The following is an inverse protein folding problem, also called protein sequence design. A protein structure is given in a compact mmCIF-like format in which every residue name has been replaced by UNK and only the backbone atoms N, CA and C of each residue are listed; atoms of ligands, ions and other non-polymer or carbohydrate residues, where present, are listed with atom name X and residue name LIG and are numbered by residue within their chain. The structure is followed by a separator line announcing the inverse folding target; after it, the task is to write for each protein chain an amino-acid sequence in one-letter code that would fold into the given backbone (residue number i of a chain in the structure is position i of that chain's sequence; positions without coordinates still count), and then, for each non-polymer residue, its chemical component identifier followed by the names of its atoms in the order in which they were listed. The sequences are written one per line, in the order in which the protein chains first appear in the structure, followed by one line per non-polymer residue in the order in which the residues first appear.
data_IF_995440083910
#
_entry.id   IF_995440083910
#
_cell.length_a   1.000
_cell.length_b   1.000
_cell.length_c   1.000
_cell.angle_alpha   90.00
_cell.angle_beta   90.00
_cell.angle_gamma   90.00
#
_symmetry.space_group_name_H-M   'P 1'
#
loop_
_entity.id
_entity.type
_entity.pdbx_description
1 polymer ?
#
# COMPACT_ATOMS: atom_id res chain seq x y z
N UNK A 1 -18.35 -11.91 -19.69
CA UNK A 1 -17.88 -13.36 -19.42
C UNK A 1 -16.75 -13.01 -18.82
N UNK A 2 -16.21 -14.59 -17.85
CA UNK A 2 -14.64 -14.08 -17.52
C UNK A 2 -14.18 -14.55 -18.87
N UNK A 3 -12.71 -14.10 -18.74
CA UNK A 3 -11.60 -14.42 -19.47
C UNK A 3 -11.15 -15.70 -19.23
N UNK A 4 -11.03 -17.11 -20.13
CA UNK A 4 -9.81 -17.98 -19.82
C UNK A 4 -8.59 -17.79 -18.62
N UNK A 5 -8.11 -16.64 -18.55
CA UNK A 5 -7.00 -16.55 -17.64
C UNK A 5 -7.47 -16.57 -16.25
N UNK A 6 -8.49 -15.31 -16.44
CA UNK A 6 -9.44 -15.98 -15.22
C UNK A 6 -9.97 -16.58 -14.26
N UNK A 7 -10.36 -18.00 -15.41
CA UNK A 7 -10.84 -19.03 -15.04
C UNK A 7 -9.59 -20.13 -14.69
N UNK A 8 -8.62 -19.82 -15.16
CA UNK A 8 -7.20 -20.66 -14.80
C UNK A 8 -6.82 -19.74 -13.93
N UNK A 9 -6.62 -18.95 -13.23
CA UNK A 9 -6.14 -17.85 -11.95
C UNK A 9 -7.46 -18.82 -10.55
N UNK A 10 -8.01 -18.59 -11.04
CA UNK A 10 -8.85 -19.14 -10.13
C UNK A 10 -8.82 -20.52 -9.90
N UNK A 11 -9.19 -21.07 -10.18
CA UNK A 11 -8.80 -22.74 -10.38
C UNK A 11 -7.17 -23.16 -10.06
N UNK A 12 -6.41 -22.11 -9.99
CA UNK A 12 -4.88 -22.40 -9.17
C UNK A 12 -5.00 -21.49 -8.06
N UNK A 13 -6.16 -21.09 -7.57
CA UNK A 13 -5.99 -20.45 -5.89
C UNK A 13 -5.65 -18.92 -5.89
N UNK A 14 -5.11 -18.34 -7.11
CA UNK A 14 -4.40 -16.79 -6.80
C UNK A 14 -5.59 -16.44 -6.21
N UNK A 15 -5.08 -15.14 -5.50
CA UNK A 15 -5.86 -14.37 -5.21
C UNK A 15 -6.39 -13.37 -5.96
N UNK A 16 -7.92 -12.54 -5.76
CA UNK A 16 -8.36 -11.38 -6.65
C UNK A 16 -7.57 -10.14 -6.25
N UNK A 17 -6.98 -8.80 -7.41
CA UNK A 17 -6.81 -7.67 -6.94
C UNK A 17 -7.33 -6.99 -5.51
N UNK A 18 -8.36 -6.87 -5.34
CA UNK A 18 -9.37 -6.59 -4.68
C UNK A 18 -9.53 -7.37 -3.63
N UNK A 19 -9.71 -6.86 -2.36
CA UNK A 19 -9.98 -7.92 -1.73
C UNK A 19 -10.86 -7.32 -0.21
N UNK A 20 -11.93 -7.66 0.06
CA UNK A 20 -12.44 -7.38 1.56
C UNK A 20 -12.30 -7.64 2.04
N UNK A 21 -11.42 -8.67 2.58
CA UNK A 21 -11.01 -9.10 4.44
C UNK A 21 -9.53 -9.60 3.89
N UNK A 22 -8.74 -9.30 4.72
CA UNK A 22 -7.15 -10.07 4.68
C UNK A 22 -7.38 -11.41 5.09
N UNK A 23 -7.30 -12.41 3.98
CA UNK A 23 -7.35 -13.81 4.60
C UNK A 23 -6.63 -14.51 5.43
N UNK A 24 -6.64 -15.16 6.45
CA UNK A 24 -5.75 -15.77 8.00
C UNK A 24 -4.65 -15.71 7.71
N UNK A 25 -4.47 -16.96 6.19
CA UNK A 25 -2.77 -16.61 5.94
C UNK A 25 -1.90 -15.23 6.07
N UNK A 26 -1.98 -14.49 5.91
CA UNK A 26 -1.38 -12.94 5.83
C UNK A 26 -1.89 -12.20 7.15
N UNK A 27 -2.81 -13.16 8.43
CA UNK A 27 -2.91 -12.32 9.29
C UNK A 27 -1.45 -13.02 10.36
N UNK A 28 -1.21 -14.17 9.71
CA UNK A 28 -0.55 -15.08 10.46
C UNK A 28 1.43 -14.74 10.22
N UNK A 29 0.94 -14.21 8.48
CA UNK A 29 2.25 -13.79 8.26
C UNK A 29 2.80 -12.13 8.94
N UNK A 30 1.65 -11.54 9.13
CA UNK A 30 1.97 -10.38 9.73
C UNK A 30 2.57 -10.69 11.51
N UNK A 31 1.61 -11.19 11.95
CA UNK A 31 1.97 -11.86 13.03
C UNK A 31 3.51 -12.30 13.53
N UNK A 32 4.03 -13.13 12.62
CA UNK A 32 5.42 -13.96 12.71
C UNK A 32 6.19 -12.99 12.24
N UNK A 33 6.53 -11.97 10.96
CA UNK A 33 6.88 -11.44 10.85
C UNK A 33 7.41 -10.08 10.76
N UNK A 34 6.16 -9.14 11.42
CA UNK A 34 6.05 -7.77 11.99
C UNK A 34 5.80 -7.92 13.80
N UNK A 35 5.53 -9.02 14.36
CA UNK A 35 5.20 -8.95 15.61
C UNK A 35 3.62 -8.33 15.83
N UNK A 36 2.89 -8.64 14.44
CA UNK A 36 1.61 -7.93 14.39
C UNK A 36 0.63 -8.86 15.70
N UNK A 37 0.06 -8.01 16.73
CA UNK A 37 -0.99 -8.24 17.22
C UNK A 37 -1.96 -7.51 18.10
N UNK A 38 -2.92 -7.36 18.16
CA UNK A 38 -4.16 -6.40 18.14
C UNK A 38 -3.62 -5.18 19.43
N UNK A 39 -2.62 -5.72 20.75
CA UNK A 39 -2.29 -5.04 21.52
C UNK A 39 -0.94 -3.69 20.65
N UNK A 40 -0.35 -4.99 20.24
CA UNK A 40 0.60 -3.62 19.39
C UNK A 40 0.47 -2.91 18.46
N UNK A 41 -0.64 -3.10 17.61
CA UNK A 41 -1.26 -2.76 16.68
C UNK A 41 -2.12 -1.46 17.15
N UNK A 42 -2.61 -1.50 18.85
CA UNK A 42 -3.22 -0.47 18.79
C UNK A 42 -2.70 0.93 19.96
N UNK A 43 -1.26 -0.11 20.68
CA UNK A 43 -0.40 0.75 21.41
C UNK A 43 0.12 1.67 20.11
N UNK A 44 0.74 1.51 19.17
CA UNK A 44 1.96 1.74 17.96
C UNK A 44 1.19 3.16 17.55
N UNK A 45 -0.34 2.30 17.39
CA UNK A 45 -1.01 3.51 16.51
C UNK A 45 -1.15 4.92 17.50
N UNK A 46 -1.20 4.60 18.72
CA UNK A 46 -1.66 6.04 19.86
C UNK A 46 -0.37 6.42 20.17
N UNK A 47 1.02 6.00 20.14
CA UNK A 47 1.80 6.50 19.68
C UNK A 47 2.12 7.13 18.65
N UNK A 48 2.33 6.67 17.62
CA UNK A 48 2.78 7.28 16.29
C UNK A 48 1.68 8.47 16.19
N UNK A 49 0.01 8.53 16.07
CA UNK A 49 -0.74 9.50 16.24
C UNK A 49 -0.19 10.46 17.11
N UNK A 50 0.46 10.28 18.60
CA UNK A 50 0.70 11.51 19.55
C UNK A 50 2.17 12.07 19.24
N UNK A 51 2.88 11.33 18.44
CA UNK A 51 4.30 11.92 17.78
C UNK A 51 4.07 12.45 16.60
N UNK A 52 2.74 12.30 15.42
CA UNK A 52 2.87 13.07 14.38
C UNK A 52 2.14 14.31 14.87
N UNK A 53 0.92 14.24 16.35
CA UNK A 53 0.62 15.55 16.44
C UNK A 53 1.19 17.07 17.34
N UNK A 54 2.39 16.09 17.71
CA UNK A 54 3.33 16.85 18.21
C UNK A 54 4.29 18.00 17.04
N UNK A 55 4.76 17.03 16.24
CA UNK A 55 4.92 17.47 14.72
C UNK A 55 4.32 18.56 13.95
N UNK A 56 4.65 20.01 14.62
CA UNK A 56 3.61 20.77 14.05
C UNK A 56 4.01 21.70 12.66
N UNK A 57 5.20 20.95 12.13
CA UNK A 57 5.40 21.26 10.61
C UNK A 57 4.52 19.80 9.65
N UNK A 58 4.46 18.81 9.62
CA UNK A 58 3.45 17.91 9.88
C UNK A 58 2.53 18.30 9.32
N UNK A 59 1.50 18.17 8.30
CA UNK A 59 0.31 17.78 7.85
C UNK A 59 -0.26 16.48 7.72
N UNK A 60 -0.41 15.37 8.39
CA UNK A 60 -0.88 14.51 8.11
C UNK A 60 -1.94 13.74 8.26
N UNK A 61 -2.82 12.88 7.92
CA UNK A 61 -4.07 12.13 7.93
C UNK A 61 -3.79 11.32 9.48
N UNK A 62 -4.71 10.82 10.11
CA UNK A 62 -4.49 10.40 11.40
C UNK A 62 -5.49 8.95 11.79
N UNK A 63 -6.08 8.72 10.50
CA UNK A 63 -6.60 7.45 10.59
C UNK A 63 -6.00 6.14 10.49
N UNK A 64 -6.56 5.10 10.99
CA UNK A 64 -5.82 3.61 11.24
C UNK A 64 -5.26 3.18 10.21
N UNK A 65 -6.51 3.37 8.63
CA UNK A 65 -5.87 2.32 7.36
C UNK A 65 -4.54 3.42 7.07
N UNK A 66 -4.52 4.64 6.85
CA UNK A 66 -3.27 5.31 6.72
C UNK A 66 -2.30 5.08 7.22
N UNK A 67 -2.26 4.48 8.86
CA UNK A 67 -1.13 5.31 9.62
C UNK A 67 -0.39 3.21 9.93
N UNK A 68 -1.91 2.55 9.59
CA UNK A 68 -1.04 1.20 9.73
C UNK A 68 -0.04 0.63 8.58
N UNK A 69 -0.08 1.42 7.44
CA UNK A 69 0.53 0.81 6.27
C UNK A 69 2.23 1.64 6.69
N UNK A 70 2.56 2.34 7.62
CA UNK A 70 3.81 2.90 7.85
C UNK A 70 4.50 1.84 9.10
N UNK A 71 3.20 1.92 9.67
CA UNK A 71 4.03 0.67 11.24
C UNK A 71 3.68 -0.65 10.59
N UNK A 72 3.44 -1.28 9.49
CA UNK A 72 3.44 -2.17 9.01
C UNK A 72 5.34 -2.15 7.74
N UNK A 73 5.28 -1.26 7.23
CA UNK A 73 6.17 -1.33 6.66
C UNK A 73 7.93 -0.90 7.76
N UNK A 74 7.49 -0.57 8.66
CA UNK A 74 8.54 -0.55 9.76
C UNK A 74 8.48 -1.55 11.11
N UNK A 75 7.75 -2.43 10.93
CA UNK A 75 7.60 -3.97 11.76
C UNK A 75 6.98 -3.27 13.30
N UNK A 76 6.37 -2.33 13.27
CA UNK A 76 5.63 -1.43 14.20
C UNK A 76 7.03 -0.34 15.21
N UNK A 77 8.16 -0.37 14.54
CA UNK A 77 8.45 0.63 14.91
C UNK A 77 8.22 1.99 14.42
N UNK A 78 7.54 2.45 16.19
CA UNK A 78 7.21 4.17 15.57
C UNK A 78 8.06 5.22 14.99
N UNK A 79 9.65 4.96 15.71
CA UNK A 79 10.62 6.62 15.22
C UNK A 79 10.43 6.17 14.28
N UNK A 80 10.96 4.84 13.48
CA UNK A 80 11.60 4.31 12.21
C UNK A 80 10.16 4.83 11.08
N UNK A 81 8.56 4.46 11.60
CA UNK A 81 7.68 5.29 11.54
C UNK A 81 7.47 6.24 10.95
N UNK A 82 7.97 7.24 11.74
CA UNK A 82 8.06 8.62 12.01
C UNK A 82 8.75 9.24 10.41
N UNK A 83 10.35 8.59 10.35
CA UNK A 83 11.30 8.53 9.57
C UNK A 83 10.75 8.32 7.92
N UNK A 84 10.06 7.90 7.76
CA UNK A 84 9.22 6.64 6.84
C UNK A 84 8.15 7.82 6.36
N UNK A 85 7.83 8.36 7.31
CA UNK A 85 6.38 9.33 7.53
C UNK A 85 6.66 10.74 6.57
N UNK A 86 8.09 11.44 7.31
CA UNK A 86 8.43 12.51 6.55
C UNK A 86 9.28 12.43 5.30
N UNK A 87 9.62 11.09 5.01
CA UNK A 87 10.14 10.69 3.73
C UNK A 87 9.03 10.73 2.40
N UNK A 88 7.89 10.52 3.15
CA UNK A 88 7.00 10.33 2.04
C UNK A 88 6.44 11.93 1.73
N UNK A 89 6.08 12.48 3.08
CA UNK A 89 5.71 13.88 2.79
C UNK A 89 6.74 14.78 2.15
N UNK A 90 8.08 14.58 2.38
CA UNK A 90 9.05 15.32 1.75
C UNK A 90 9.12 14.98 0.41
N UNK A 91 8.95 13.41 -0.46
CA UNK A 91 9.02 13.07 -1.73
C UNK A 91 7.72 13.76 -2.40
N UNK A 92 6.16 13.82 -1.94
CA UNK A 92 5.36 14.83 -2.75
C UNK A 92 5.78 16.16 -2.67
N UNK A 93 6.18 17.21 -1.39
CA UNK A 93 6.71 18.57 -1.49
C UNK A 93 7.86 18.58 -2.48
N UNK A 94 8.43 18.05 -2.81
CA UNK A 94 9.37 18.63 -3.72
C UNK A 94 9.25 17.99 -4.84
N UNK A 95 8.25 17.14 -5.18
CA UNK A 95 7.80 16.89 -6.95
C UNK A 95 6.74 17.04 -7.16
N UNK A 96 5.94 18.63 -7.06
CA UNK A 96 4.63 18.97 -7.02
C UNK A 96 4.07 18.50 -8.52
N UNK A 97 5.08 18.97 -9.69
CA UNK A 97 4.60 18.84 -11.22
C UNK A 97 3.93 17.23 -11.79
N UNK A 98 4.49 15.95 -10.35
CA UNK A 98 4.14 14.48 -10.17
C UNK A 98 2.70 14.97 -9.59
N UNK A 99 2.88 15.10 -8.06
CA UNK A 99 1.98 15.34 -7.08
C UNK A 99 0.55 16.17 -6.79
N UNK A 100 1.11 17.09 -7.63
CA UNK A 100 -0.23 18.58 -7.31
C UNK A 100 -1.02 18.90 -7.92
N UNK A 101 -0.55 18.34 -9.25
CA UNK A 101 -1.63 18.24 -10.68
C UNK A 101 -1.36 16.84 -11.75
N UNK A 102 -2.13 15.90 -10.60
CA UNK A 102 -2.96 14.71 -11.25
C UNK A 102 -3.56 15.09 -12.90
N UNK A 103 -3.04 14.70 -13.53
CA UNK A 103 -3.88 15.25 -15.28
C UNK A 103 -4.47 14.24 -15.27
N UNK A 104 -6.18 14.01 -15.29
CA UNK A 104 -7.00 12.80 -15.47
C UNK A 104 -6.24 12.71 -17.01
N UNK A 105 -6.37 13.14 -17.86
CA UNK A 105 -6.17 12.77 -19.26
C UNK A 105 -4.93 12.13 -19.79
N UNK A 106 -3.81 12.88 -19.46
CA UNK A 106 -2.88 11.91 -19.05
C UNK A 106 -2.94 10.30 -18.57
N UNK A 107 -3.53 10.41 -17.39
CA UNK A 107 -3.58 9.57 -16.83
C UNK A 107 -4.72 8.59 -17.21
N UNK A 108 -5.32 8.82 -17.88
CA UNK A 108 -6.22 7.89 -19.00
C UNK A 108 -5.70 7.55 -20.23
N UNK A 109 -4.81 8.36 -20.69
CA UNK A 109 -4.10 7.86 -21.90
C UNK A 109 -3.09 6.85 -21.61
N UNK A 110 -2.31 7.22 -20.57
CA UNK A 110 -1.38 6.04 -20.37
C UNK A 110 -2.04 4.82 -19.40
N UNK A 111 -3.12 4.77 -18.89
CA UNK A 111 -3.71 3.23 -18.73
C UNK A 111 -4.17 3.12 -20.14
N UNK A 112 -4.64 3.36 -21.14
CA UNK A 112 -4.76 3.20 -22.46
C UNK A 112 -3.49 2.53 -23.31
N UNK A 113 -2.61 3.40 -22.65
CA UNK A 113 -0.89 2.89 -23.53
C UNK A 113 -1.32 1.77 -23.17
N UNK A 114 -1.20 0.51 -22.70
CA UNK A 114 -0.79 -0.61 -22.13
C UNK A 114 0.50 -0.37 -21.82
N UNK A 115 1.44 0.67 -21.31
CA UNK A 115 2.19 0.77 -20.78
C UNK A 115 2.55 0.69 -19.06
N UNK A 116 1.46 0.81 -18.37
CA UNK A 116 1.57 -0.03 -17.23
C UNK A 116 0.54 -0.41 -17.32
N UNK A 117 0.30 -2.11 -16.88
CA UNK A 117 -0.85 -2.72 -15.74
C UNK A 117 -0.58 -3.32 -14.71
N UNK A 118 -1.98 -3.41 -14.31
CA UNK A 118 -2.12 -4.09 -12.85
C UNK A 118 -2.73 -5.16 -13.29
N UNK A 119 -2.30 -6.74 -12.82
CA UNK A 119 -3.02 -8.11 -13.17
C UNK A 119 -4.25 -7.72 -12.16
N UNK A 120 -5.06 -8.40 -12.83
CA UNK A 120 -6.38 -8.66 -11.59
C UNK A 120 -6.24 -10.07 -10.33
N UNK A 121 -5.42 -10.16 -10.54
CA UNK A 121 -4.71 -11.25 -9.67
C UNK A 121 -3.45 -11.18 -8.66
N UNK A 122 -3.18 -11.27 -7.56
CA UNK A 122 -2.35 -10.95 -6.98
C UNK A 122 -0.86 -12.50 -7.54
N UNK A 123 0.03 -12.43 -6.86
CA UNK A 123 1.02 -13.60 -6.87
C UNK A 123 0.45 -14.98 -6.00
N UNK A 124 1.81 -15.77 -5.06
CA UNK A 124 1.52 -16.90 -4.96
C UNK A 124 1.88 -16.40 -3.25
N UNK A 125 1.95 -14.74 -3.18
CA UNK A 125 2.30 -14.55 -2.18
C UNK A 125 1.99 -13.40 -1.31
N UNK A 126 0.78 -13.12 -2.55
CA UNK A 126 -0.54 -11.91 -2.14
C UNK A 126 0.33 -10.31 -2.94
N UNK A 127 1.17 -10.60 -3.35
CA UNK A 127 1.39 -9.00 -3.69
C UNK A 127 0.69 -8.86 -5.04
N UNK A 128 0.53 -7.70 -5.00
CA UNK A 128 -0.05 -7.21 -6.55
C UNK A 128 0.89 -7.33 -7.59
N UNK A 129 0.86 -7.55 -8.74
CA UNK A 129 1.86 -7.67 -10.12
C UNK A 129 0.93 -6.34 -11.01
N UNK A 130 2.18 -5.83 -10.89
CA UNK A 130 2.72 -4.61 -11.74
C UNK A 130 3.75 -5.15 -13.40
N UNK A 131 2.61 -5.13 -14.04
CA UNK A 131 3.54 -4.78 -15.41
C UNK A 131 3.82 -3.38 -16.15
N UNK A 132 5.55 -3.26 -16.74
CA UNK A 132 5.99 -2.22 -17.17
C UNK A 132 5.77 -2.73 -18.78
N UNK A 133 5.42 -2.11 -19.46
CA UNK A 133 5.83 -2.75 -21.38
C UNK A 133 6.72 -1.45 -21.87
N UNK A 134 8.30 -1.53 -21.94
CA UNK A 134 8.90 -0.80 -21.69
C UNK A 134 9.23 -0.29 -23.51
N UNK A 135 9.47 -1.80 -24.26
CA UNK A 135 9.12 -1.31 -25.79
C UNK A 135 8.43 -2.03 -26.21
N UNK A 136 7.99 -2.15 -27.75
CA UNK A 136 6.92 -2.35 -28.62
C UNK A 136 6.72 -3.67 -28.97
#
# INVERSE_FOLDING_TARGET
MATKYEEMMKAKGFLPHHLDTLPAKFIQIAKEELGETDEIRGQALEKFRKCILSDKNLKCPTNDEFLIQFLRARKYDVDKAMGLLHNYFNLIASHPEIFDKLDKEKMDKLTSSDFINILPFRDNDGCLVLTVKISK
#
